data_IF_394154274771
#
_entry.id   IF_394154274771
#
_cell.length_a   1.000
_cell.length_b   1.000
_cell.length_c   1.000
_cell.angle_alpha   90.00
_cell.angle_beta   90.00
_cell.angle_gamma   90.00
#
_symmetry.space_group_name_H-M   'P 1'
#
loop_
_entity.id
_entity.type
_entity.pdbx_description
1 polymer ?
#
# COMPACT_ATOMS: atom_id res chain seq x y z
N UNK A 1 -5.37 -10.82 42.20
CA UNK A 1 -5.82 -11.02 40.37
C UNK A 1 -6.53 -12.10 40.54
N UNK A 2 -7.67 -12.08 39.98
CA UNK A 2 -8.66 -13.97 39.60
C UNK A 2 -8.18 -13.94 38.63
N UNK A 3 -7.95 -15.24 38.48
CA UNK A 3 -7.51 -16.09 36.94
C UNK A 3 -8.71 -16.19 35.81
N UNK A 4 -8.20 -15.53 34.93
CA UNK A 4 -9.78 -15.43 33.81
C UNK A 4 -10.21 -17.05 33.83
N UNK A 5 -12.06 -16.86 33.90
CA UNK A 5 -12.82 -18.16 33.75
C UNK A 5 -12.38 -18.65 32.25
N UNK A 6 -11.75 -19.71 32.40
CA UNK A 6 -12.15 -20.62 31.22
C UNK A 6 -13.31 -20.61 31.00
N UNK A 7 -13.82 -20.21 29.70
CA UNK A 7 -15.47 -20.44 29.40
C UNK A 7 -15.10 -21.24 28.55
N UNK A 8 -15.69 -22.53 28.41
CA UNK A 8 -15.72 -23.76 27.82
C UNK A 8 -16.35 -23.18 26.88
N UNK A 9 -16.30 -23.87 25.51
CA UNK A 9 -17.05 -23.34 24.44
C UNK A 9 -18.47 -24.21 24.00
N UNK A 10 -19.46 -23.42 23.70
CA UNK A 10 -20.86 -24.08 24.07
C UNK A 10 -21.03 -24.64 22.87
N UNK A 11 -20.30 -24.27 21.93
CA UNK A 11 -20.89 -25.15 20.63
C UNK A 11 -19.36 -25.39 19.69
N UNK A 12 -19.54 -25.94 18.29
CA UNK A 12 -18.60 -26.85 17.61
C UNK A 12 -17.84 -25.43 17.03
N UNK A 13 -18.74 -24.56 16.70
CA UNK A 13 -18.13 -22.91 16.17
C UNK A 13 -17.37 -22.05 16.92
N UNK A 14 -17.76 -22.00 18.38
CA UNK A 14 -17.15 -21.28 19.57
C UNK A 14 -15.58 -21.85 19.58
N UNK A 15 -15.64 -23.63 19.48
CA UNK A 15 -14.52 -24.50 20.13
C UNK A 15 -13.45 -24.19 18.75
N UNK A 16 -14.12 -23.66 17.35
CA UNK A 16 -12.93 -23.51 16.44
C UNK A 16 -12.73 -22.14 16.44
N UNK A 17 -13.38 -21.42 16.74
CA UNK A 17 -13.43 -19.64 16.37
C UNK A 17 -12.20 -19.89 17.59
N UNK A 18 -12.55 -19.99 18.71
CA UNK A 18 -11.35 -19.55 20.23
C UNK A 18 -10.39 -20.49 19.60
N UNK A 19 -10.23 -21.99 19.19
CA UNK A 19 -8.85 -22.43 18.60
C UNK A 19 -8.09 -21.66 17.99
N UNK A 20 -8.28 -21.12 16.97
CA UNK A 20 -7.90 -20.24 15.55
C UNK A 20 -6.92 -19.06 15.96
N UNK A 21 -8.14 -18.16 17.20
CA UNK A 21 -7.66 -17.15 17.95
C UNK A 21 -6.66 -17.49 18.78
N UNK A 22 -6.57 -18.34 19.61
CA UNK A 22 -5.09 -18.77 20.46
C UNK A 22 -4.29 -19.24 19.84
N UNK A 23 -4.41 -19.70 18.68
CA UNK A 23 -3.10 -20.04 17.59
C UNK A 23 -2.44 -18.93 17.26
N UNK A 24 -3.27 -17.98 17.18
CA UNK A 24 -2.40 -16.83 16.72
C UNK A 24 -1.76 -15.94 17.87
N UNK A 25 -2.46 -16.26 18.62
CA UNK A 25 -1.71 -15.47 20.17
C UNK A 25 -0.69 -16.21 20.54
N UNK A 26 -0.57 -17.62 20.55
CA UNK A 26 0.52 -18.49 20.34
C UNK A 26 1.83 -18.05 19.79
N UNK A 27 1.53 -17.85 18.82
CA UNK A 27 2.50 -17.01 17.15
C UNK A 27 2.86 -16.13 17.22
N UNK A 28 2.17 -15.67 18.69
CA UNK A 28 2.38 -13.54 18.43
C UNK A 28 1.82 -12.76 17.29
N UNK A 29 1.28 -12.95 16.77
CA UNK A 29 0.13 -12.44 15.53
C UNK A 29 -1.43 -12.26 16.06
N UNK A 30 -1.66 -12.27 16.77
CA UNK A 30 -3.40 -11.80 17.13
C UNK A 30 -3.18 -10.64 17.03
N UNK A 31 -4.15 -10.18 16.08
CA UNK A 31 -4.17 -8.38 16.32
C UNK A 31 -5.28 -8.13 16.81
N UNK A 32 -5.00 -6.86 17.66
CA UNK A 32 -5.55 -5.87 18.52
C UNK A 32 -5.87 -4.74 17.59
N UNK A 33 -7.42 -4.18 18.22
CA UNK A 33 -7.40 -2.62 17.75
C UNK A 33 -6.48 -1.99 18.86
N UNK A 34 -5.47 -0.58 18.74
CA UNK A 34 -5.44 0.34 19.54
C UNK A 34 -6.23 0.25 20.25
N UNK A 35 -5.47 0.51 21.92
CA UNK A 35 -6.14 1.00 22.89
C UNK A 35 -6.16 2.77 22.95
N UNK A 36 -7.20 2.94 22.46
CA UNK A 36 -7.19 5.26 22.43
C UNK A 36 -6.78 5.66 23.74
N UNK A 37 -7.16 4.84 24.81
CA UNK A 37 -6.61 5.23 26.14
C UNK A 37 -5.20 5.13 26.56
N UNK A 38 -4.38 4.18 26.16
CA UNK A 38 -2.77 4.17 26.20
C UNK A 38 -2.26 4.94 25.18
N UNK A 39 -2.87 5.77 24.32
CA UNK A 39 -2.04 6.79 23.88
C UNK A 39 -2.06 8.07 24.53
N UNK A 40 -3.33 8.22 25.37
CA UNK A 40 -3.26 9.40 26.10
C UNK A 40 -3.12 9.24 27.75
N UNK A 41 -2.45 7.93 28.49
CA UNK A 41 -2.18 8.30 29.95
C UNK A 41 -1.05 7.75 30.87
N UNK A 42 0.31 7.89 29.59
CA UNK A 42 1.57 7.72 30.30
C UNK A 42 2.08 8.99 29.84
N UNK A 43 2.32 9.85 28.87
CA UNK A 43 3.33 10.64 29.01
C UNK A 43 2.47 12.30 28.40
N UNK A 44 3.13 13.59 28.36
CA UNK A 44 2.13 14.64 27.72
C UNK A 44 2.86 14.99 26.45
N UNK A 45 3.84 13.68 26.05
CA UNK A 45 4.21 13.64 25.08
C UNK A 45 3.44 13.68 23.39
N UNK A 46 3.10 14.36 22.70
CA UNK A 46 2.90 14.49 21.55
C UNK A 46 3.67 13.26 20.73
N UNK A 47 2.54 11.90 20.44
CA UNK A 47 3.50 10.63 19.68
C UNK A 47 3.62 11.40 18.19
N UNK A 48 5.05 10.90 17.65
CA UNK A 48 5.39 11.47 16.62
C UNK A 48 5.10 10.13 15.64
N UNK A 49 4.07 10.45 14.39
CA UNK A 49 3.62 9.33 13.55
C UNK A 49 4.72 8.72 12.10
N UNK A 50 5.18 7.56 12.74
CA UNK A 50 5.84 6.95 11.57
C UNK A 50 5.35 5.64 10.92
N UNK A 51 4.31 5.67 10.97
CA UNK A 51 3.42 3.95 11.03
C UNK A 51 2.33 4.55 9.69
N UNK A 52 1.30 5.44 9.82
CA UNK A 52 0.67 6.01 9.37
C UNK A 52 0.66 5.84 7.89
N UNK A 53 -0.37 6.12 6.93
CA UNK A 53 -0.25 5.96 5.32
C UNK A 53 -0.51 7.76 4.88
N UNK A 54 -0.51 8.83 5.84
CA UNK A 54 -1.12 9.82 5.31
C UNK A 54 0.60 10.54 5.10
N UNK A 55 1.02 10.43 4.40
CA UNK A 55 1.88 10.81 3.54
C UNK A 55 2.29 12.14 3.56
N UNK A 56 1.17 13.04 2.98
CA UNK A 56 0.96 14.61 3.11
C UNK A 56 0.88 14.79 4.22
N UNK A 57 0.49 14.40 5.45
CA UNK A 57 -0.53 15.05 6.42
C UNK A 57 -1.05 16.28 6.77
N UNK A 58 -2.62 14.99 5.34
CA UNK A 58 -3.16 15.94 4.88
C UNK A 58 -4.66 15.82 5.89
N UNK A 59 -4.70 14.59 6.71
CA UNK A 59 -5.56 14.46 8.22
C UNK A 59 -5.50 15.19 8.33
N UNK A 60 -4.59 16.13 8.90
CA UNK A 60 -4.52 16.89 10.33
C UNK A 60 -4.15 18.46 9.50
N UNK A 61 -4.47 18.72 7.94
CA UNK A 61 -4.45 20.26 7.19
C UNK A 61 -5.21 21.23 7.62
N UNK A 62 -4.89 22.58 8.09
CA UNK A 62 -6.01 23.16 8.32
C UNK A 62 -6.32 23.97 7.06
N UNK A 63 -5.55 23.36 5.87
CA UNK A 63 -5.97 24.26 4.85
C UNK A 63 -7.11 23.44 4.40
N UNK A 64 -6.70 22.38 4.12
CA UNK A 64 -7.88 21.03 3.27
C UNK A 64 -9.21 21.09 4.59
N UNK A 65 -8.72 21.37 5.46
CA UNK A 65 -10.28 21.18 6.74
C UNK A 65 -11.24 22.33 6.16
N UNK A 66 -10.67 23.61 5.90
CA UNK A 66 -10.95 24.86 5.47
C UNK A 66 -11.62 24.43 3.79
N UNK A 67 -10.95 23.98 3.01
CA UNK A 67 -11.01 23.89 1.68
C UNK A 67 -12.67 23.04 1.85
N UNK A 68 -12.79 21.76 2.55
CA UNK A 68 -13.61 20.91 3.01
C UNK A 68 -14.92 21.33 3.65
N UNK A 69 -14.69 21.96 4.38
CA UNK A 69 -16.23 23.01 4.86
C UNK A 69 -16.61 23.89 4.01
N UNK A 70 -15.74 24.70 3.36
CA UNK A 70 -16.74 24.92 2.12
C UNK A 70 -17.16 24.89 1.69
N UNK A 71 -16.53 23.87 0.75
CA UNK A 71 -17.21 22.87 -0.46
C UNK A 71 -18.85 22.16 -0.01
N UNK A 72 -18.41 21.71 1.35
CA UNK A 72 -19.98 21.04 2.05
C UNK A 72 -20.63 22.20 2.52
N UNK A 73 -20.12 23.05 2.86
CA UNK A 73 -21.37 24.06 3.13
C UNK A 73 -22.41 25.08 1.43
N UNK A 74 -21.52 24.86 0.41
CA UNK A 74 -21.81 25.34 -0.86
C UNK A 74 -22.75 24.20 -1.21
N UNK A 75 -22.83 22.35 -0.68
CA UNK A 75 -23.50 21.55 -1.66
C UNK A 75 -24.61 21.13 -1.14
N UNK A 76 -25.53 21.23 -2.07
CA UNK A 76 -27.06 20.71 -2.25
C UNK A 76 -26.81 19.46 -1.09
N UNK A 77 -26.05 18.62 -1.28
CA UNK A 77 -26.04 16.76 -1.04
C UNK A 77 -25.09 16.41 0.11
N UNK A 78 -25.32 16.38 0.99
CA UNK A 78 -24.09 16.43 2.01
C UNK A 78 -23.72 14.82 2.65
N UNK A 79 -24.92 13.99 2.63
CA UNK A 79 -24.84 12.76 3.20
C UNK A 79 -24.71 11.59 2.67
N UNK A 80 -25.68 10.40 2.72
CA UNK A 80 -25.45 9.32 2.54
C UNK A 80 -26.03 9.48 0.33
N UNK A 81 -25.80 8.95 0.01
CA UNK A 81 -26.08 8.28 -1.61
C UNK A 81 -27.05 7.67 -1.89
N UNK A 82 -27.62 7.08 -0.79
CA UNK A 82 -29.14 6.35 -0.61
C UNK A 82 -29.38 4.97 -1.45
N UNK A 83 -27.62 4.71 -2.07
CA UNK A 83 -28.05 3.35 -2.90
C UNK A 83 -26.43 3.02 -3.58
N UNK A 84 -26.50 2.12 -4.30
CA UNK A 84 -25.63 1.68 -5.50
C UNK A 84 -25.43 2.81 -6.55
N UNK A 85 -23.89 2.78 -7.25
CA UNK A 85 -24.29 3.99 -8.18
C UNK A 85 -24.86 3.58 -9.47
N UNK A 86 -25.12 2.72 -9.27
CA UNK A 86 -26.60 1.94 -10.64
C UNK A 86 -27.88 2.43 -10.59
N UNK A 87 -28.23 2.79 -8.77
CA UNK A 87 -29.97 3.00 -8.56
C UNK A 87 -29.29 4.34 -8.07
N UNK A 88 -28.34 5.17 -7.90
CA UNK A 88 -28.09 7.10 -7.51
C UNK A 88 -26.77 7.23 -7.95
N UNK A 89 -27.05 7.74 -8.93
CA UNK A 89 -25.95 8.62 -10.24
C UNK A 89 -25.51 10.01 -9.78
N UNK A 90 -25.59 10.07 -8.59
CA UNK A 90 -25.67 11.61 -8.40
C UNK A 90 -24.28 12.63 -9.15
N UNK A 91 -24.69 13.70 -9.22
CA UNK A 91 -24.34 14.79 -10.15
C UNK A 91 -22.62 14.86 -9.69
N UNK A 92 -22.57 15.07 -8.30
CA UNK A 92 -21.36 14.96 -7.72
C UNK A 92 -20.09 13.94 -8.24
N UNK A 93 -20.59 12.70 -7.97
CA UNK A 93 -19.73 11.14 -8.53
C UNK A 93 -19.48 11.50 -9.61
N UNK A 94 -20.18 11.61 -10.86
CA UNK A 94 -19.75 11.82 -12.42
C UNK A 94 -19.05 12.99 -12.76
N UNK A 95 -19.01 14.09 -11.97
CA UNK A 95 -18.42 15.42 -11.82
C UNK A 95 -16.72 15.04 -11.04
N UNK A 96 -17.21 14.15 -10.64
CA UNK A 96 -15.51 13.75 -10.21
C UNK A 96 -14.78 12.89 -10.71
N UNK A 97 -15.48 11.93 -11.05
CA UNK A 97 -15.07 11.30 -12.54
C UNK A 97 -14.59 11.58 -13.68
N UNK A 98 -14.87 12.56 -14.36
CA UNK A 98 -14.98 12.97 -14.87
C UNK A 98 -13.53 14.38 -15.34
N UNK A 99 -13.64 15.35 -13.75
CA UNK A 99 -12.69 15.78 -13.06
C UNK A 99 -11.40 14.83 -12.82
N UNK A 100 -11.37 13.58 -12.86
CA UNK A 100 -10.38 12.81 -12.50
C UNK A 100 -9.83 12.04 -13.97
N UNK A 101 -10.25 11.57 -14.58
CA UNK A 101 -10.51 11.29 -16.13
C UNK A 101 -9.61 12.44 -16.98
N UNK A 102 -9.88 13.90 -16.70
CA UNK A 102 -9.06 15.06 -16.84
C UNK A 102 -7.81 15.32 -16.21
N UNK A 103 -7.47 14.99 -14.78
CA UNK A 103 -6.55 15.51 -14.31
C UNK A 103 -5.41 14.21 -14.68
N UNK A 104 -6.04 12.84 -14.78
CA UNK A 104 -5.18 11.47 -14.61
C UNK A 104 -4.76 11.56 -16.24
N UNK A 105 -5.17 12.09 -17.33
CA UNK A 105 -4.93 12.12 -19.12
C UNK A 105 -5.37 10.73 -19.01
N UNK A 106 -7.04 10.22 -18.60
CA UNK A 106 -7.64 9.10 -18.74
C UNK A 106 -8.04 8.84 -19.91
N UNK A 107 -8.66 8.02 -20.54
CA UNK A 107 -10.15 8.41 -21.50
C UNK A 107 -10.94 8.24 -20.39
N UNK A 108 -11.41 7.34 -19.26
CA UNK A 108 -12.45 7.20 -18.34
C UNK A 108 -11.77 6.48 -17.30
N UNK A 109 -12.88 7.04 -16.12
CA UNK A 109 -12.80 7.16 -14.79
C UNK A 109 -13.68 6.31 -14.21
N UNK A 110 -13.60 5.55 -12.78
CA UNK A 110 -14.53 5.27 -12.00
C UNK A 110 -14.21 4.96 -10.94
N UNK A 111 -14.84 4.92 -9.78
CA UNK A 111 -15.17 5.60 -8.46
C UNK A 111 -15.51 4.06 -8.07
N UNK A 112 -14.91 4.12 -7.20
CA UNK A 112 -15.04 2.61 -5.92
C UNK A 112 -14.98 2.95 -4.54
N UNK A 113 -15.72 2.10 -3.46
CA UNK A 113 -15.31 2.66 -2.56
C UNK A 113 -14.30 2.69 -1.48
N UNK A 114 -13.16 2.08 -1.97
CA UNK A 114 -12.12 1.71 -1.96
C UNK A 114 -11.11 1.08 -2.75
N UNK A 115 -9.64 1.42 -2.66
CA UNK A 115 -9.07 0.59 -3.34
C UNK A 115 -9.01 -1.21 -3.37
N UNK A 116 -9.00 -1.12 -2.58
CA UNK A 116 -9.77 -3.08 -2.28
C UNK A 116 -10.36 -3.38 -2.96
N UNK A 117 -11.80 -2.61 -3.17
CA UNK A 117 -13.13 -2.61 -4.00
C UNK A 117 -12.46 -2.91 -5.16
N UNK A 118 -11.84 -1.92 -5.32
CA UNK A 118 -11.63 -1.54 -7.00
C UNK A 118 -10.83 -2.94 -7.55
N UNK A 119 -9.86 -3.14 -6.76
CA UNK A 119 -8.66 -4.43 -7.52
C UNK A 119 -10.01 -5.69 -7.14
N UNK A 120 -10.51 -5.97 -6.21
CA UNK A 120 -11.34 -7.52 -6.36
C UNK A 120 -12.44 -7.19 -7.57
N UNK A 121 -13.26 -5.66 -7.77
CA UNK A 121 -13.97 -5.91 -8.75
C UNK A 121 -13.06 -6.00 -10.22
N UNK A 122 -12.01 -5.36 -10.55
CA UNK A 122 -11.20 -5.64 -11.72
C UNK A 122 -11.25 -6.99 -12.06
N UNK A 123 -10.35 -7.39 -11.02
CA UNK A 123 -9.61 -8.91 -11.23
C UNK A 123 -10.94 -10.23 -11.27
N UNK A 124 -11.81 -9.67 -10.73
CA UNK A 124 -12.90 -11.03 -10.35
C UNK A 124 -13.63 -11.00 -11.88
N UNK A 125 -13.56 -9.55 -12.70
CA UNK A 125 -14.86 -9.97 -13.90
C UNK A 125 -13.87 -9.69 -15.31
N UNK A 126 -12.95 -8.74 -14.89
CA UNK A 126 -12.13 -8.44 -16.44
C UNK A 126 -11.55 -9.56 -16.88
N UNK A 127 -10.56 -10.06 -16.48
CA UNK A 127 -9.94 -11.46 -17.23
C UNK A 127 -11.11 -12.69 -17.65
N UNK A 128 -11.03 -13.20 -18.54
CA UNK A 128 -12.05 -13.93 -18.98
C UNK A 128 -11.71 -15.55 -19.23
N UNK A 129 -12.85 -16.32 -19.43
CA UNK A 129 -12.28 -17.77 -19.78
C UNK A 129 -11.14 -17.84 -20.59
N UNK A 130 -10.09 -18.46 -19.91
CA UNK A 130 -8.97 -18.87 -21.31
C UNK A 130 -7.55 -17.74 -21.16
N UNK A 131 -8.08 -16.94 -20.48
CA UNK A 131 -7.11 -15.67 -20.45
C UNK A 131 -6.24 -16.12 -18.88
N UNK A 132 -4.97 -15.09 -18.82
CA UNK A 132 -4.20 -15.67 -17.57
C UNK A 132 -3.84 -14.41 -16.95
N UNK A 133 -3.70 -14.13 -15.46
CA UNK A 133 -3.26 -13.63 -14.79
C UNK A 133 -1.66 -13.72 -13.89
N UNK A 134 -0.83 -12.95 -14.63
CA UNK A 134 0.42 -13.15 -13.89
C UNK A 134 0.61 -11.61 -12.86
N UNK A 135 1.04 -11.84 -11.82
CA UNK A 135 1.40 -10.66 -11.05
C UNK A 135 3.13 -10.94 -10.03
N UNK A 136 3.44 -9.48 -9.67
CA UNK A 136 4.33 -9.67 -8.57
C UNK A 136 3.95 -10.43 -6.98
N UNK A 137 5.02 -11.29 -7.07
CA UNK A 137 4.49 -11.98 -5.64
C UNK A 137 4.25 -11.04 -4.22
N UNK A 138 4.62 -10.13 -4.53
CA UNK A 138 4.50 -9.02 -3.25
C UNK A 138 2.99 -7.92 -3.80
N UNK A 139 2.25 -8.47 -4.52
CA UNK A 139 0.91 -8.09 -4.86
C UNK A 139 -0.08 -7.98 -3.82
N UNK A 140 -0.76 -6.95 -3.93
CA UNK A 140 -1.77 -6.22 -2.57
C UNK A 140 -2.49 -7.61 -2.43
N UNK A 141 -3.29 -7.95 -1.17
CA UNK A 141 -3.93 -9.01 -0.97
C UNK A 141 -5.15 -8.92 -1.46
N UNK A 142 -5.70 -7.62 -1.61
CA UNK A 142 -7.00 -7.65 -3.06
C UNK A 142 -7.00 -7.81 -4.02
N UNK A 143 -5.92 -8.23 -4.79
CA UNK A 143 -5.57 -8.88 -6.58
C UNK A 143 -5.59 -10.18 -6.23
N UNK A 144 -5.19 -10.59 -4.85
CA UNK A 144 -5.40 -12.06 -4.63
C UNK A 144 -6.88 -12.63 -4.37
N UNK A 145 -7.26 -11.71 -3.84
CA UNK A 145 -9.18 -11.88 -3.55
C UNK A 145 -9.60 -11.99 -4.79
N UNK A 146 -9.53 -10.46 -5.68
CA UNK A 146 -10.37 -10.64 -7.08
C UNK A 146 -9.79 -11.74 -8.21
N UNK A 147 -8.50 -12.50 -7.76
CA UNK A 147 -7.97 -12.87 -8.60
C UNK A 147 -8.93 -14.98 -8.19
N UNK A 148 -8.99 -14.69 -6.92
CA UNK A 148 -9.78 -16.08 -6.47
C UNK A 148 -10.93 -15.83 -7.32
N UNK A 149 -11.64 -15.09 -7.45
CA UNK A 149 -13.10 -14.62 -8.08
C UNK A 149 -13.00 -14.75 -9.35
N UNK A 150 -11.63 -14.67 -9.79
CA UNK A 150 -11.66 -14.60 -11.54
C UNK A 150 -12.39 -15.60 -12.38
N UNK A 151 -13.07 -15.18 -13.54
CA UNK A 151 -13.58 -15.91 -13.96
C UNK A 151 -12.54 -16.61 -15.07
N UNK A 152 -10.84 -16.28 -14.83
CA UNK A 152 -9.97 -16.52 -15.60
C UNK A 152 -9.87 -18.33 -14.72
N UNK A 153 -10.58 -18.68 -13.67
CA UNK A 153 -10.15 -19.78 -13.60
C UNK A 153 -9.24 -20.54 -12.94
N UNK A 154 -8.22 -20.17 -12.07
CA UNK A 154 -7.16 -21.07 -11.84
C UNK A 154 -5.38 -20.38 -12.87
N UNK A 155 -5.77 -19.65 -13.62
CA UNK A 155 -4.88 -19.59 -15.18
C UNK A 155 -3.71 -17.88 -14.34
N UNK A 156 -3.30 -18.37 -13.17
CA UNK A 156 -2.91 -17.68 -12.13
C UNK A 156 -1.32 -17.65 -11.65
N UNK A 157 -0.38 -16.78 -12.18
CA UNK A 157 1.00 -17.43 -11.63
C UNK A 157 1.56 -15.87 -10.98
N UNK A 158 2.88 -16.25 -10.06
CA UNK A 158 3.23 -15.07 -9.90
C UNK A 158 5.05 -15.11 -10.56
N UNK A 159 5.55 -14.19 -10.30
CA UNK A 159 7.14 -13.59 -10.41
C UNK A 159 8.03 -13.14 -9.27
N UNK A 160 9.10 -13.59 -9.02
CA UNK A 160 9.44 -12.81 -7.87
C UNK A 160 9.42 -11.26 -8.03
N UNK A 161 9.48 -10.82 -6.95
CA UNK A 161 9.35 -9.28 -6.70
C UNK A 161 10.05 -8.71 -7.55
N UNK A 162 9.71 -7.34 -8.42
CA UNK A 162 10.30 -6.54 -9.10
C UNK A 162 12.06 -7.19 -10.03
N UNK A 163 11.61 -8.94 -10.26
CA UNK A 163 12.82 -9.61 -11.44
C UNK A 163 12.00 -9.68 -12.89
N UNK A 164 12.35 -8.52 -13.39
CA UNK A 164 12.68 -8.77 -14.70
C UNK A 164 12.55 -9.94 -15.35
N UNK A 165 13.87 -11.13 -14.93
CA UNK A 165 14.20 -11.80 -15.83
C UNK A 165 13.40 -12.95 -15.24
N UNK A 166 12.43 -13.18 -13.80
CA UNK A 166 11.78 -14.56 -13.35
C UNK A 166 10.23 -14.15 -13.97
N UNK A 167 9.96 -12.98 -14.76
CA UNK A 167 8.96 -12.31 -15.65
C UNK A 167 9.22 -12.86 -16.60
N UNK A 168 10.06 -12.69 -17.48
CA UNK A 168 10.68 -13.33 -18.93
C UNK A 168 10.51 -14.63 -19.03
N UNK A 169 11.38 -15.42 -18.07
CA UNK A 169 10.83 -16.76 -17.59
C UNK A 169 9.84 -17.70 -17.83
N UNK A 170 8.78 -17.09 -16.76
CA UNK A 170 7.58 -17.14 -16.81
C UNK A 170 6.42 -16.98 -18.04
N UNK A 171 6.32 -15.86 -18.54
CA UNK A 171 6.08 -15.54 -19.73
C UNK A 171 6.69 -16.44 -20.85
N UNK A 172 8.07 -16.70 -21.04
CA UNK A 172 8.14 -18.12 -21.95
C UNK A 172 7.57 -19.01 -22.14
N UNK A 173 7.69 -19.63 -20.56
CA UNK A 173 6.60 -20.87 -20.05
C UNK A 173 5.60 -20.89 -20.21
N UNK A 174 4.46 -19.66 -19.81
CA UNK A 174 2.98 -19.63 -20.50
C UNK A 174 2.62 -19.43 -21.96
N UNK A 175 3.38 -19.08 -22.95
CA UNK A 175 3.69 -18.94 -24.36
C UNK A 175 4.14 -20.04 -25.11
N UNK A 176 4.77 -21.29 -24.44
CA UNK A 176 4.71 -22.06 -25.11
C UNK A 176 3.84 -23.21 -24.54
N UNK A 177 3.39 -23.03 -23.18
CA UNK A 177 2.08 -24.23 -22.75
C UNK A 177 0.60 -23.62 -23.41
N UNK A 178 0.73 -22.40 -23.60
CA UNK A 178 -0.76 -21.88 -24.18
C UNK A 178 -0.59 -21.33 -25.54
N UNK A 179 -0.45 -21.71 -26.55
CA UNK A 179 -1.07 -21.20 -27.80
C UNK A 179 -1.41 -19.52 -28.11
N UNK A 180 -2.98 -19.70 -27.56
CA UNK A 180 -3.83 -19.11 -27.54
C UNK A 180 -3.14 -17.66 -27.11
N UNK A 181 -2.43 -17.47 -26.11
CA UNK A 181 -1.65 -16.31 -25.88
C UNK A 181 -0.79 -15.90 -27.34
N UNK A 182 -0.61 -16.62 -27.96
CA UNK A 182 0.29 -16.48 -28.98
C UNK A 182 -0.11 -15.75 -30.34
N UNK A 183 -0.89 -16.14 -30.45
CA UNK A 183 -2.37 -16.29 -31.37
C UNK A 183 -2.98 -14.77 -31.24
N UNK A 184 -3.24 -14.06 -29.91
CA UNK A 184 -3.99 -13.54 -29.34
C UNK A 184 -5.83 -13.55 -29.08
N UNK A 185 -5.96 -14.91 -29.48
CA UNK A 185 -6.99 -15.71 -28.60
C UNK A 185 -8.04 -15.61 -27.14
N UNK A 186 -7.02 -15.13 -26.49
CA UNK A 186 -6.58 -15.31 -25.17
C UNK A 186 -5.51 -13.74 -24.78
N UNK A 187 -5.79 -13.31 -23.65
CA UNK A 187 -5.23 -12.08 -23.11
C UNK A 187 -4.24 -12.77 -22.25
N UNK A 188 -3.13 -11.67 -21.43
CA UNK A 188 -2.64 -11.94 -20.50
C UNK A 188 -3.04 -10.27 -19.56
N UNK A 189 -2.91 -10.50 -18.42
CA UNK A 189 -2.74 -9.54 -17.69
C UNK A 189 -2.26 -9.59 -16.67
N UNK A 190 -0.95 -8.51 -16.68
CA UNK A 190 0.15 -8.37 -15.12
C UNK A 190 -0.42 -7.33 -14.68
N UNK A 191 -0.48 -7.82 -13.11
CA UNK A 191 -0.59 -6.91 -11.82
C UNK A 191 0.76 -6.99 -11.01
N UNK A 192 0.47 -4.83 -10.96
CA UNK A 192 2.03 -4.92 -10.10
C UNK A 192 1.61 -3.64 -9.27
N UNK A 193 2.30 -3.13 -8.01
CA UNK A 193 2.30 -1.72 -7.20
C UNK A 193 3.12 -1.28 -8.06
N UNK A 194 3.27 0.56 -8.24
CA UNK A 194 4.00 1.22 -8.70
C UNK A 194 5.00 1.18 -7.81
N UNK A 195 4.50 1.51 -6.58
CA UNK A 195 5.13 1.31 -5.32
C UNK A 195 5.23 0.14 -4.05
N UNK A 196 5.78 -0.74 -3.73
CA UNK A 196 5.27 -1.40 -2.80
C UNK A 196 4.75 -1.63 -1.06
N UNK A 197 3.85 -1.65 -0.50
CA UNK A 197 3.44 -1.11 0.66
C UNK A 197 4.33 -1.51 1.83
N UNK A 198 5.04 -2.54 1.85
CA UNK A 198 5.83 -3.07 3.06
C UNK A 198 7.41 -3.03 2.55
N UNK A 199 8.15 -2.63 1.51
CA UNK A 199 9.84 -2.94 0.81
C UNK A 199 9.67 -1.45 0.80
N UNK A 200 8.81 -0.77 0.12
CA UNK A 200 8.99 0.48 -0.21
C UNK A 200 9.94 0.62 -1.59
N UNK A 201 9.86 -0.62 -2.17
CA UNK A 201 10.71 -0.99 -3.61
C UNK A 201 9.30 0.12 -4.69
N UNK A 202 10.18 -0.10 -6.13
CA UNK A 202 9.30 0.37 -6.96
C UNK A 202 9.41 -0.57 -8.22
N UNK A 203 8.17 -0.88 -8.83
CA UNK A 203 8.16 -1.60 -10.27
C UNK A 203 8.73 -1.48 -11.37
N UNK A 204 9.95 -2.20 -11.62
CA UNK A 204 10.40 -1.73 -13.29
C UNK A 204 9.23 -1.66 -14.01
N UNK A 205 8.52 -0.63 -14.05
CA UNK A 205 7.04 -0.88 -15.19
C UNK A 205 7.60 -0.46 -16.57
N UNK A 206 8.80 0.52 -16.86
CA UNK A 206 9.36 0.88 -18.28
C UNK A 206 10.06 -1.00 -18.62
N UNK A 207 10.84 -1.56 -17.80
CA UNK A 207 10.89 -2.59 -18.33
C UNK A 207 9.95 -3.50 -18.36
N UNK A 208 9.02 -3.63 -17.59
CA UNK A 208 7.53 -4.57 -18.08
C UNK A 208 6.89 -4.49 -19.21
N UNK A 209 6.45 -3.04 -19.29
CA UNK A 209 6.07 -2.45 -20.70
C UNK A 209 6.56 -3.03 -21.68
N UNK A 210 8.07 -2.69 -21.99
CA UNK A 210 8.79 -3.19 -22.65
C UNK A 210 8.71 -4.72 -23.36
N UNK A 211 9.10 -5.30 -22.19
CA UNK A 211 9.16 -7.25 -21.85
C UNK A 211 6.88 -7.36 -22.57
N UNK A 212 6.13 -6.51 -22.34
CA UNK A 212 5.03 -7.23 -22.95
C UNK A 212 4.78 -6.67 -24.13
N UNK A 213 5.10 -5.52 -24.85
CA UNK A 213 5.55 -5.07 -26.36
C UNK A 213 6.02 -6.39 -27.37
N UNK A 214 7.34 -6.33 -26.78
CA UNK A 214 8.09 -7.70 -27.40
C UNK A 214 7.21 -9.07 -27.77
N UNK A 215 6.48 -9.27 -26.33
CA UNK A 215 6.06 -10.96 -26.14
C UNK A 215 4.43 -10.92 -26.56
N UNK A 216 4.00 -9.69 -26.81
CA UNK A 216 2.38 -9.95 -27.19
C UNK A 216 2.29 -9.05 -28.22
N UNK A 217 2.70 -9.24 -29.37
CA UNK A 217 2.90 -8.58 -30.96
C UNK A 217 1.21 -8.31 -31.26
N UNK A 218 0.55 -9.14 -30.33
CA UNK A 218 -1.02 -8.90 -30.97
C UNK A 218 -2.15 -8.15 -29.89
N UNK A 219 -0.90 -7.58 -29.32
CA UNK A 219 -2.01 -6.58 -28.23
C UNK A 219 -2.73 -7.01 -27.29
N UNK A 220 -2.33 -8.33 -26.83
CA UNK A 220 -2.80 -8.52 -25.97
C UNK A 220 -2.72 -9.05 -24.59
N UNK A 221 -1.25 -8.00 -24.18
CA UNK A 221 -0.76 -8.29 -23.26
C UNK A 221 -0.91 -6.59 -22.08
N UNK A 222 -1.64 -6.98 -21.20
CA UNK A 222 -2.25 -5.80 -20.58
C UNK A 222 -1.46 -5.64 -18.70
N UNK A 223 -1.06 -4.62 -18.69
CA UNK A 223 -0.27 -4.33 -17.24
C UNK A 223 -1.48 -3.05 -16.72
N UNK A 224 -1.53 -3.77 -15.53
CA UNK A 224 -2.47 -2.91 -14.38
C UNK A 224 -1.57 -2.47 -13.07
N UNK A 225 -1.58 -1.29 -13.10
CA UNK A 225 -0.72 -1.00 -11.69
C UNK A 225 -1.64 -0.03 -10.95
N UNK A 226 -1.16 -0.51 -9.60
CA UNK A 226 -1.33 -0.19 -8.35
C UNK A 226 -1.12 1.07 -8.04
N UNK A 227 -1.69 2.16 -8.14
CA UNK A 227 -0.82 3.45 -7.31
C UNK A 227 -1.29 4.26 -6.17
N UNK A 228 -1.36 2.87 -5.38
CA UNK A 228 -2.27 3.90 -3.77
C UNK A 228 -1.13 4.35 -3.12
N UNK A 229 -0.08 3.62 -3.21
CA UNK A 229 1.23 4.44 -2.25
C UNK A 229 2.35 5.60 -2.99
N UNK A 230 2.03 5.45 -4.63
CA UNK A 230 2.78 6.71 -4.79
C UNK A 230 1.57 7.89 -5.58
N UNK A 231 -0.04 7.90 -5.20
CA UNK A 231 -0.62 8.75 -5.55
C UNK A 231 -0.52 9.88 -4.68
N UNK A 232 -0.37 10.95 -4.89
CA UNK A 232 -0.27 12.53 -4.55
C UNK A 232 1.46 12.82 -3.91
N UNK A 233 2.24 11.40 -4.27
CA UNK A 233 3.52 11.78 -4.22
C UNK A 233 4.48 11.92 -5.23
N UNK A 234 4.36 11.02 -6.26
CA UNK A 234 5.39 11.12 -7.38
C UNK A 234 4.37 11.88 -8.32
N UNK A 235 5.42 12.00 -9.47
CA UNK A 235 4.74 12.80 -10.85
C UNK A 235 4.38 14.42 -10.98
N UNK A 236 4.45 14.99 -11.79
CA UNK A 236 3.45 16.35 -12.01
C UNK A 236 2.32 16.11 -11.20
N UNK A 237 2.14 17.29 -10.26
CA UNK A 237 0.75 16.88 -9.11
C UNK A 237 0.43 15.90 -8.40
N UNK A 238 1.66 14.69 -7.99
CA UNK A 238 1.27 13.85 -7.79
C UNK A 238 -0.03 12.81 -8.25
N UNK A 239 0.79 12.58 -9.56
CA UNK A 239 -0.11 11.90 -10.51
C UNK A 239 0.16 10.34 -10.65
N UNK A 240 1.13 10.05 -9.61
CA UNK A 240 1.92 8.79 -9.63
C UNK A 240 2.82 8.60 -10.46
N UNK A 241 3.16 6.64 -10.60
CA UNK A 241 4.66 7.05 -11.40
C UNK A 241 4.42 6.70 -12.07
N UNK A 242 3.57 5.73 -13.08
CA UNK A 242 2.95 5.67 -14.36
C UNK A 242 3.21 7.12 -15.10
N UNK A 243 2.48 8.14 -14.72
CA UNK A 243 2.82 9.31 -14.74
C UNK A 243 3.85 9.96 -14.93
N UNK A 244 4.67 9.87 -14.18
CA UNK A 244 6.42 10.30 -14.00
C UNK A 244 7.02 9.79 -14.93
N UNK A 245 6.92 8.44 -15.45
CA UNK A 245 7.04 7.60 -16.68
C UNK A 245 6.92 8.19 -17.63
N UNK A 246 5.93 9.22 -17.80
CA UNK A 246 4.84 8.99 -19.23
C UNK A 246 4.54 7.82 -19.94
N UNK A 247 4.19 6.22 -18.71
CA UNK A 247 3.73 5.06 -19.11
C UNK A 247 2.29 5.57 -19.53
N UNK A 248 1.12 6.52 -19.61
CA UNK A 248 0.04 6.30 -19.21
C UNK A 248 -1.05 5.67 -20.19
N UNK A 249 -0.15 5.67 -21.69
CA UNK A 249 -1.13 4.86 -23.03
C UNK A 249 -0.63 3.55 -22.88
N UNK A 250 0.36 3.19 -22.40
CA UNK A 250 0.86 1.79 -22.04
C UNK A 250 0.15 0.68 -21.05
N UNK A 251 -0.70 1.57 -20.02
CA UNK A 251 -0.98 0.74 -18.83
C UNK A 251 -2.71 0.81 -19.14
N UNK A 252 -3.29 -0.50 -19.17
CA UNK A 252 -4.54 -0.89 -19.13
C UNK A 252 -5.40 -0.16 -18.19
N UNK A 253 -5.31 -0.10 -16.94
CA UNK A 253 -6.12 0.29 -16.16
C UNK A 253 -4.77 1.26 -14.75
N UNK A 254 -4.76 1.98 -14.14
CA UNK A 254 -4.79 2.66 -13.17
C UNK A 254 -5.27 2.34 -11.59
N UNK A 255 -5.00 2.31 -10.60
CA UNK A 255 -5.58 2.33 -9.41
C UNK A 255 -5.56 3.45 -8.65
N UNK A 256 -5.56 4.31 -8.37
CA UNK A 256 -5.73 5.41 -7.39
C UNK A 256 -6.47 5.56 -5.97
N UNK A 257 -5.96 5.59 -4.99
CA UNK A 257 -6.72 5.43 -3.88
C UNK A 257 -6.65 6.95 -2.96
N UNK A 258 -7.61 7.48 -2.41
CA UNK A 258 -7.75 8.41 -1.82
C UNK A 258 -7.46 8.31 -0.10
N UNK A 259 -7.43 7.23 0.28
CA UNK A 259 -7.39 7.07 1.66
C UNK A 259 -5.32 6.73 1.89
N UNK A 260 -5.10 7.38 1.82
CA UNK A 260 -3.91 7.23 1.90
C UNK A 260 -3.65 8.99 2.17
N UNK A 261 -2.15 9.75 1.16
CA UNK A 261 -1.60 10.97 0.75
C UNK A 261 -2.65 11.98 1.03
N UNK A 262 -3.79 11.42 0.64
CA UNK A 262 -5.09 12.37 0.23
C UNK A 262 -5.69 12.38 1.37
N UNK A 263 -6.04 12.22 2.22
CA UNK A 263 -6.21 11.81 3.86
C UNK A 263 -7.67 11.98 3.22
N UNK A 264 -8.66 10.98 2.05
CA UNK A 264 -9.91 11.07 1.92
C UNK A 264 -10.15 9.63 1.73
N UNK A 265 -11.41 9.24 1.46
CA UNK A 265 -12.45 7.72 1.13
C UNK A 265 -12.32 7.43 -0.30
N UNK A 266 -12.49 6.42 -0.67
CA UNK A 266 -12.54 6.09 -2.34
C UNK A 266 -11.47 5.92 -2.52
N UNK A 267 -11.43 5.02 -3.87
CA UNK A 267 -10.49 5.20 -4.91
C UNK A 267 -11.32 5.55 -6.61
N UNK A 268 -9.95 5.58 -7.37
CA UNK A 268 -10.86 6.07 -8.61
C UNK A 268 -9.57 4.80 -9.34
N UNK A 269 -10.63 4.27 -10.27
CA UNK A 269 -9.75 2.85 -11.11
C UNK A 269 -10.06 4.65 -12.69
N UNK A 270 -8.72 3.90 -13.11
CA UNK A 270 -8.83 4.81 -14.86
C UNK A 270 -8.34 3.89 -15.69
N UNK A 271 -9.01 4.21 -17.24
CA UNK A 271 -9.32 2.92 -17.83
C UNK A 271 -9.86 3.26 -18.88
N UNK A 272 -9.76 2.05 -19.99
CA UNK A 272 -10.95 2.64 -21.32
C UNK A 272 -12.05 2.23 -21.31
N UNK A 273 -13.48 3.27 -22.02
CA UNK A 273 -14.28 3.52 -21.80
C UNK A 273 -15.23 2.00 -21.69
N UNK A 274 -14.56 0.96 -22.78
CA UNK A 274 -15.74 -0.10 -22.80
C UNK A 274 -14.72 -1.10 -21.23
N UNK A 275 -14.19 -0.50 -20.85
CA UNK A 275 -13.69 -1.65 -19.76
C UNK A 275 -14.48 -1.16 -18.13
N UNK A 276 -15.00 0.40 -18.48
CA UNK A 276 -15.67 1.04 -17.30
C UNK A 276 -17.10 0.67 -17.51
N UNK A 277 -17.33 0.35 -19.04
CA UNK A 277 -18.81 0.08 -19.18
C UNK A 277 -19.09 -1.43 -18.88
N UNK A 278 -17.78 -2.59 -18.91
CA UNK A 278 -18.21 -3.48 -18.45
C UNK A 278 -18.06 -3.54 -16.94
N UNK A 279 -16.98 -2.86 -16.01
CA UNK A 279 -17.67 -3.02 -14.99
C UNK A 279 -18.69 -2.66 -14.15
N UNK A 280 -19.23 -1.49 -14.83
CA UNK A 280 -20.64 -1.61 -14.66
C UNK A 280 -22.02 -2.22 -14.63
N UNK A 281 -21.47 -3.27 -14.96
CA UNK A 281 -22.09 -4.69 -15.25
C UNK A 281 -21.68 -5.84 -14.87
N UNK A 282 -20.30 -6.12 -14.42
CA UNK A 282 -20.05 -7.37 -13.94
C UNK A 282 -19.29 -7.37 -12.70
N UNK A 283 -19.01 -5.65 -12.43
CA UNK A 283 -17.75 -5.37 -10.89
C UNK A 283 -18.84 -5.49 -9.62
N UNK A 284 -19.10 -6.83 -8.66
CA UNK A 284 -19.45 -6.96 -7.56
C UNK A 284 -19.62 -6.28 -6.49
N UNK A 285 -18.73 -5.75 -6.43
CA UNK A 285 -18.44 -4.55 -5.47
C UNK A 285 -18.35 -3.50 -5.96
N UNK A 286 -18.86 -2.91 -7.10
CA UNK A 286 -19.28 -1.34 -7.30
C UNK A 286 -20.95 -1.76 -7.22
N UNK A 287 -21.27 -2.58 -7.83
CA UNK A 287 -23.21 -3.08 -8.21
C UNK A 287 -23.87 -3.12 -7.03
N UNK A 288 -23.44 -3.76 -6.27
CA UNK A 288 -23.64 -4.69 -4.72
C UNK A 288 -23.96 -4.09 -3.58
N UNK A 289 -23.00 -2.28 -3.38
CA UNK A 289 -22.70 -1.86 -2.46
C UNK A 289 -23.53 -0.37 -2.26
N UNK A 290 -23.54 0.25 -1.27
CA UNK A 290 -23.62 1.49 -1.42
C UNK A 290 -22.09 2.29 -1.69
N UNK A 291 -23.09 3.25 -2.70
CA UNK A 291 -21.51 4.27 -3.60
C UNK A 291 -21.29 5.04 -2.24
N UNK A 292 -20.29 5.23 -2.39
CA UNK A 292 -19.15 6.61 -1.17
C UNK A 292 -20.53 7.88 -0.91
N UNK A 293 -20.32 8.40 0.22
CA UNK A 293 -21.46 9.45 0.37
C UNK A 293 -21.06 10.96 -0.23
N UNK A 294 -21.99 11.77 0.08
CA UNK A 294 -21.64 12.87 -1.18
C UNK A 294 -20.19 13.85 -0.15
N UNK A 295 -20.16 13.66 1.23
CA UNK A 295 -19.08 13.80 1.93
C UNK A 295 -18.02 13.61 1.68
N UNK A 296 -17.66 12.24 1.12
CA UNK A 296 -16.52 11.57 1.19
C UNK A 296 -16.25 12.49 -0.59
N UNK A 297 -17.14 11.85 -1.50
CA UNK A 297 -16.88 13.10 -2.67
C UNK A 297 -16.32 14.19 -2.71
N UNK A 298 -16.60 15.08 -1.78
CA UNK A 298 -16.20 16.26 -1.08
C UNK A 298 -15.15 16.14 -0.52
N UNK A 299 -14.78 14.87 -0.11
CA UNK A 299 -12.99 15.12 0.56
C UNK A 299 -12.31 15.27 -0.26
N UNK A 300 -12.61 14.10 -0.72
CA UNK A 300 -11.72 13.58 -2.67
C UNK A 300 -11.71 14.42 -3.05
N UNK A 301 -12.51 15.05 -3.85
CA UNK A 301 -12.61 16.68 -4.92
C UNK A 301 -11.93 17.67 -3.79
N UNK A 302 -11.80 17.94 -2.39
CA UNK A 302 -10.96 18.85 -2.19
C UNK A 302 -9.48 18.88 -2.02
N UNK A 303 -9.00 17.54 -1.88
CA UNK A 303 -7.49 17.21 -1.52
C UNK A 303 -7.16 17.41 -2.94
N UNK A 304 -7.82 17.25 -4.14
CA UNK A 304 -7.46 17.15 -5.60
C UNK A 304 -7.25 18.90 -5.57
N UNK A 305 -7.91 19.41 -5.03
CA UNK A 305 -7.33 20.75 -5.45
C UNK A 305 -5.86 21.22 -4.66
N UNK A 306 -5.82 20.65 -3.76
CA UNK A 306 -4.75 20.84 -3.20
C UNK A 306 -3.57 20.35 -3.89
N UNK A 307 -3.69 18.91 -4.91
CA UNK A 307 -2.97 18.37 -5.92
C UNK A 307 -2.31 19.23 -7.20
N UNK A 308 -3.37 20.07 -7.72
CA UNK A 308 -3.85 20.88 -8.59
C UNK A 308 -2.85 22.49 -8.53
N UNK A 309 -3.39 23.20 -7.46
CA UNK A 309 -2.55 24.53 -6.98
C UNK A 309 -1.26 24.32 -6.72
N UNK A 310 -1.15 22.83 -6.22
CA UNK A 310 0.66 23.00 -6.18
C UNK A 310 1.01 22.72 -4.88
N UNK A 311 -0.22 23.10 -4.03
CA UNK A 311 0.12 22.35 -2.39
C UNK A 311 0.50 21.35 -2.18
N UNK A 312 -0.22 20.31 -2.61
CA UNK A 312 0.34 19.18 -2.59
C UNK A 312 1.61 18.71 -2.73
N UNK A 313 2.33 19.52 -3.72
CA UNK A 313 3.58 19.53 -4.67
C UNK A 313 4.66 19.85 -3.95
N UNK A 314 4.32 20.89 -3.15
CA UNK A 314 5.71 21.23 -1.96
C UNK A 314 5.56 20.43 -0.65
N UNK A 315 4.53 19.74 -0.18
CA UNK A 315 4.23 18.94 0.92
C UNK A 315 5.00 17.45 0.47
N UNK A 316 5.01 17.28 -1.26
CA UNK A 316 5.82 15.98 -1.72
C UNK A 316 7.14 15.59 -1.27
N UNK A 317 7.66 17.20 -1.87
CA UNK A 317 9.15 17.55 -2.32
C UNK A 317 9.45 17.29 -0.77
N UNK A 318 8.85 17.92 0.08
CA UNK A 318 9.50 18.08 1.56
C UNK A 318 9.46 16.14 2.20
N UNK A 319 8.76 15.84 1.68
CA UNK A 319 8.51 14.19 2.17
C UNK A 319 9.33 13.84 1.73
N UNK A 320 9.72 13.69 0.53
CA UNK A 320 10.83 12.99 -0.21
C UNK A 320 12.54 13.44 0.50
N UNK A 321 12.50 14.88 0.25
CA UNK A 321 14.15 15.28 1.34
C UNK A 321 14.07 14.69 2.65
N UNK A 322 12.64 14.81 3.44
CA UNK A 322 12.81 13.61 4.69
C UNK A 322 13.26 12.22 4.35
N UNK A 323 12.89 11.60 3.27
CA UNK A 323 12.88 10.48 3.28
C UNK A 323 14.69 10.00 2.66
N UNK A 324 15.41 11.03 2.26
CA UNK A 324 16.30 11.10 1.74
C UNK A 324 17.37 11.53 2.73
N UNK A 325 16.92 12.38 3.70
CA UNK A 325 17.47 12.34 5.09
C UNK A 325 17.51 11.72 5.67
N UNK A 326 16.63 10.79 6.07
CA UNK A 326 16.86 9.67 7.31
C UNK A 326 17.78 8.55 6.41
N UNK A 327 17.62 8.27 5.47
CA UNK A 327 18.69 6.93 4.66
C UNK A 327 19.72 8.03 4.89
N UNK A 328 20.44 8.68 4.24
CA UNK A 328 22.10 9.38 4.99
C UNK A 328 22.25 9.81 6.05
N UNK A 329 21.66 9.78 7.19
CA UNK A 329 21.36 9.78 8.07
C UNK A 329 21.94 8.47 8.93
N UNK A 330 21.00 7.39 8.48
CA UNK A 330 20.73 6.31 9.07
C UNK A 330 22.02 5.35 8.98
N UNK A 331 22.07 5.15 7.47
CA UNK A 331 22.95 4.09 6.28
C UNK A 331 24.54 4.25 7.11
N UNK A 332 24.95 5.45 7.32
CA UNK A 332 26.34 5.83 7.14
C UNK A 332 26.85 4.94 8.84
N UNK A 333 25.54 5.01 10.02
CA UNK A 333 25.98 4.49 11.27
C UNK A 333 25.26 2.75 11.32
N UNK A 334 25.02 2.22 10.27
CA UNK A 334 24.53 0.56 10.38
C UNK A 334 26.25 -0.36 9.89
N UNK A 335 27.05 0.48 9.53
CA UNK A 335 28.59 0.27 9.14
C UNK A 335 28.73 -1.11 9.69
N UNK A 336 28.94 -0.81 11.47
CA UNK A 336 29.55 -1.62 12.12
C UNK A 336 28.23 -2.10 13.26
N UNK A 337 27.22 -2.16 12.27
CA UNK A 337 25.78 -3.20 13.13
C UNK A 337 25.57 -4.23 12.49
N UNK A 338 25.84 -5.49 13.27
CA UNK A 338 24.96 -7.00 12.63
C UNK A 338 24.26 -6.57 12.01
N UNK A 339 23.58 -7.31 10.54
CA UNK A 339 22.93 -7.20 9.60
C UNK A 339 21.26 -7.47 10.58
N UNK A 340 21.62 -8.54 11.56
CA UNK A 340 20.33 -9.10 12.47
C UNK A 340 19.91 -8.40 13.32
N UNK A 341 20.63 -7.71 13.43
CA UNK A 341 19.95 -6.48 14.93
C UNK A 341 19.84 -5.14 13.84
N UNK A 342 19.73 -4.54 13.12
CA UNK A 342 19.90 -3.51 12.20
C UNK A 342 20.45 -3.16 10.79
N UNK A 343 19.70 -3.50 9.79
CA UNK A 343 19.91 -3.27 8.24
C UNK A 343 19.09 -2.56 7.82
N UNK A 344 19.39 -1.91 6.49
CA UNK A 344 18.58 -1.24 5.27
C UNK A 344 18.80 -1.67 3.89
N UNK A 345 18.16 -2.29 2.97
CA UNK A 345 18.25 -2.96 1.82
C UNK A 345 18.79 -2.17 1.37
N UNK A 346 19.71 -2.75 0.25
CA UNK A 346 20.49 -2.04 -1.14
C UNK A 346 20.01 -0.90 -1.94
N UNK A 347 18.50 -1.62 -2.39
CA UNK A 347 17.66 -1.40 -3.15
C UNK A 347 16.89 -0.01 -2.80
N UNK A 348 16.52 0.32 -1.67
CA UNK A 348 16.35 1.29 -0.62
C UNK A 348 16.84 2.41 -0.81
N UNK A 349 18.29 2.17 -0.04
CA UNK A 349 18.81 3.18 0.35
C UNK A 349 19.99 3.85 -1.42
N UNK A 350 19.67 3.12 -2.33
CA UNK A 350 20.28 3.99 -3.56
C UNK A 350 18.78 4.47 -4.21
N UNK A 351 17.73 4.03 -3.99
CA UNK A 351 16.22 4.68 -4.60
C UNK A 351 16.38 6.05 -4.67
N UNK A 352 15.94 6.23 -6.55
CA UNK A 352 16.08 7.59 -6.78
C UNK A 352 15.03 7.82 -7.75
N UNK A 353 13.74 8.03 -7.69
CA UNK A 353 13.61 8.95 -6.12
C UNK A 353 13.36 8.09 -4.94
N UNK A 354 13.70 8.30 -3.37
CA UNK A 354 13.23 8.16 -2.38
C UNK A 354 12.16 7.64 -2.57
N UNK A 355 12.29 6.54 -1.36
CA UNK A 355 10.76 5.98 -1.01
C UNK A 355 10.69 6.61 0.60
N UNK A 356 9.09 7.16 0.38
CA UNK A 356 8.40 7.54 2.15
C UNK A 356 8.55 6.38 3.04
N UNK A 357 8.47 5.05 2.87
CA UNK A 357 8.08 3.77 3.14
C UNK A 357 9.76 2.96 3.09
N UNK A 358 10.25 3.13 4.30
CA UNK A 358 11.80 2.71 4.43
C UNK A 358 11.42 1.05 5.57
N UNK A 359 12.14 0.23 4.88
CA UNK A 359 12.08 -0.73 5.75
C UNK A 359 13.29 -1.27 6.42
N UNK A 360 13.22 -0.98 8.11
CA UNK A 360 14.26 -1.28 8.87
C UNK A 360 14.45 -2.60 9.19
N UNK A 361 15.32 -3.61 8.50
CA UNK A 361 15.21 -5.17 8.80
C UNK A 361 15.59 -5.36 10.29
N UNK A 362 14.93 -6.36 10.95
CA UNK A 362 15.51 -6.56 12.10
C UNK A 362 14.63 -7.79 12.30
N UNK A 363 15.46 -8.91 13.23
CA UNK A 363 15.50 -10.08 13.62
C UNK A 363 14.15 -9.79 15.25
N UNK A 364 14.23 -8.66 15.65
CA UNK A 364 13.60 -8.21 16.72
C UNK A 364 12.83 -7.27 16.81
N UNK A 365 11.59 -7.22 15.78
CA UNK A 365 11.09 -5.97 15.17
C UNK A 365 10.27 -5.67 16.70
N UNK A 366 9.59 -6.33 16.79
CA UNK A 366 8.56 -5.68 18.32
C UNK A 366 8.91 -5.31 19.37
N UNK A 367 10.47 -5.71 19.96
CA UNK A 367 11.45 -5.24 21.25
C UNK A 367 11.67 -3.70 20.51
N UNK A 368 12.13 -3.88 19.13
CA UNK A 368 12.32 -2.36 18.87
C UNK A 368 11.50 -1.24 18.76
N UNK A 369 10.05 -2.06 18.27
CA UNK A 369 8.88 -0.74 18.39
C UNK A 369 8.78 -0.97 19.22
N UNK A 370 8.06 -1.43 20.56
CA UNK A 370 8.30 -0.95 21.51
C UNK A 370 8.89 -0.21 22.64
N UNK A 371 10.58 -0.16 22.24
CA UNK A 371 11.56 1.06 22.46
C UNK A 371 11.23 2.40 22.02
N UNK A 372 11.08 2.27 20.68
CA UNK A 372 10.98 3.23 19.94
C UNK A 372 9.52 4.31 20.32
N UNK A 373 8.63 3.61 20.87
CA UNK A 373 7.18 3.91 21.43
C UNK A 373 7.49 4.41 22.91
N UNK A 374 7.98 4.05 23.78
CA UNK A 374 8.34 4.58 24.73
C UNK A 374 8.94 6.19 24.52
N UNK A 375 9.27 5.96 23.63
CA UNK A 375 10.31 7.45 23.43
C UNK A 375 9.39 8.45 22.49
N UNK A 376 8.07 8.36 22.63
CA UNK A 376 7.02 8.74 21.52
C UNK A 376 7.51 8.69 20.53
N UNK A 377 7.84 7.96 19.35
CA UNK A 377 8.08 7.63 18.09
C UNK A 377 7.15 6.01 17.45
N UNK A 378 6.33 6.50 16.92
CA UNK A 378 5.39 5.56 16.69
C UNK A 378 5.91 4.83 15.07
N UNK A 379 6.88 3.76 15.19
CA UNK A 379 7.30 3.49 13.60
C UNK A 379 6.79 1.41 14.16
N UNK A 380 5.65 0.62 13.27
CA UNK A 380 5.41 -0.70 13.59
C UNK A 380 6.25 -1.64 13.17
N UNK A 381 5.81 -2.93 13.69
CA UNK A 381 6.62 -4.14 13.70
C UNK A 381 5.91 -4.67 12.60
N UNK A 382 6.86 -5.27 11.41
CA UNK A 382 5.88 -5.92 10.37
C UNK A 382 6.46 -7.04 10.24
N UNK A 383 5.75 -8.46 10.70
CA UNK A 383 6.38 -9.83 10.47
C UNK A 383 5.82 -10.66 10.15
N UNK A 384 5.86 -12.15 10.05
CA UNK A 384 5.05 -13.05 8.90
C UNK A 384 4.09 -12.98 9.62
N UNK A 385 2.43 -13.29 9.15
CA UNK A 385 2.31 -13.74 7.37
C UNK A 385 2.43 -12.86 6.67
N UNK A 386 2.70 -10.98 7.10
CA UNK A 386 2.17 -10.28 6.39
C UNK A 386 3.64 -9.81 5.23
N UNK A 387 4.52 -10.06 5.70
CA UNK A 387 5.84 -10.33 4.76
C UNK A 387 6.38 -12.03 4.87
N UNK A 388 7.24 -12.18 3.95
CA UNK A 388 8.22 -13.63 4.22
C UNK A 388 8.75 -13.68 5.15
N UNK A 389 8.90 -14.94 5.80
CA UNK A 389 9.54 -15.35 6.90
C UNK A 389 11.38 -15.24 6.67
N UNK A 390 11.71 -14.67 8.07
CA UNK A 390 12.77 -14.54 8.05
C UNK A 390 13.30 -12.57 7.66
N UNK A 391 11.58 -11.85 6.62
CA UNK A 391 12.37 -10.30 6.20
C UNK A 391 11.59 -10.14 7.14
N UNK A 392 11.37 -10.01 8.61
CA UNK A 392 10.78 -9.16 9.42
C UNK A 392 11.44 -7.99 9.53
N UNK A 393 10.69 -6.61 9.65
CA UNK A 393 11.11 -5.21 9.75
C UNK A 393 10.37 -4.48 10.66
N UNK A 394 10.86 -3.51 11.04
CA UNK A 394 10.10 -2.24 11.52
C UNK A 394 9.67 -1.59 10.05
N UNK A 395 8.54 -1.32 9.83
CA UNK A 395 8.61 0.04 8.71
C UNK A 395 8.07 1.13 9.05
N UNK A 396 9.01 1.97 8.90
CA UNK A 396 9.21 2.88 9.01
C UNK A 396 8.61 4.01 7.48
N UNK A 397 7.37 5.08 8.04
CA UNK A 397 6.59 5.74 6.88
C UNK A 397 7.06 7.29 7.41
N UNK A 398 7.31 7.49 6.68
CA UNK A 398 7.65 9.49 6.48
C UNK A 398 6.64 9.98 6.35
N UNK A 399 6.26 11.05 6.97
CA UNK A 399 5.55 12.40 6.60
C UNK A 399 5.41 13.31 6.12
N UNK A 400 5.27 14.19 5.92
CA UNK A 400 5.30 15.91 5.04
C UNK A 400 5.48 16.85 6.67
N UNK A 401 4.65 16.15 7.46
CA UNK A 401 4.37 16.42 9.05
C UNK A 401 5.56 16.43 9.71
N UNK A 402 6.76 15.65 9.71
CA UNK A 402 7.65 15.62 10.46
C UNK A 402 8.73 16.16 10.28
N UNK A 403 9.26 16.71 10.97
CA UNK A 403 10.50 17.50 11.46
C UNK A 403 11.61 16.65 11.19
N UNK A 404 12.68 17.52 10.85
CA UNK A 404 14.33 16.96 10.67
C UNK A 404 14.71 16.42 12.17
N UNK A 405 13.79 17.39 12.99
CA UNK A 405 14.40 16.62 14.47
C UNK A 405 13.46 15.49 14.87
N UNK A 406 12.57 15.39 14.13
CA UNK A 406 11.68 13.96 14.70
C UNK A 406 12.86 12.93 13.80
N UNK A 407 13.06 13.11 12.80
CA UNK A 407 13.93 12.09 11.94
C UNK A 407 15.31 11.72 12.66
N UNK A 408 15.91 12.74 13.36
CA UNK A 408 16.92 12.65 14.20
C UNK A 408 16.73 12.34 15.22
N UNK A 409 15.46 12.57 16.01
CA UNK A 409 15.42 11.45 16.98
C UNK A 409 14.63 9.82 16.76
N UNK A 410 14.37 9.68 15.68
CA UNK A 410 13.97 8.09 15.16
C UNK A 410 15.34 7.59 15.38
N UNK A 411 16.29 8.10 14.38
CA UNK A 411 17.57 7.64 13.87
C UNK A 411 18.75 6.94 15.45
N UNK A 412 18.39 8.26 16.56
CA UNK A 412 19.46 8.36 17.53
C UNK A 412 18.63 6.96 18.18
N UNK A 413 17.00 6.68 18.29
CA UNK A 413 16.67 5.74 19.04
C UNK A 413 16.74 4.53 18.79
N UNK A 414 16.87 4.19 16.88
CA UNK A 414 17.25 3.03 16.32
C UNK A 414 18.85 2.64 16.82
N UNK A 415 19.63 3.85 16.90
CA UNK A 415 21.04 3.36 17.41
C UNK A 415 21.71 2.96 18.73
N UNK A 416 20.55 3.50 19.48
CA UNK A 416 20.74 3.69 20.80
C UNK A 416 20.58 2.30 21.20
N UNK A 417 19.14 1.66 20.32
CA UNK A 417 18.61 0.39 20.89
C UNK A 417 19.70 -1.12 19.98
N UNK A 418 20.24 -0.79 19.10
CA UNK A 418 21.15 -1.26 18.04
C UNK A 418 22.13 -1.71 19.34
N UNK A 419 22.89 -0.81 19.90
CA UNK A 419 23.92 -0.89 20.67
C UNK A 419 23.96 -1.39 22.18
N UNK A 420 21.97 -1.77 22.38
CA UNK A 420 22.15 -2.01 23.85
C UNK A 420 22.36 -3.47 23.03
N UNK A 421 21.71 -3.93 21.84
CA UNK A 421 21.27 -5.16 21.66
C UNK A 421 22.62 -5.70 21.05
N UNK A 422 23.45 -4.99 20.73
CA UNK A 422 25.13 -5.44 20.55
C UNK A 422 25.60 -5.90 21.75
N UNK A 423 26.05 -5.32 22.87
CA UNK A 423 26.38 -5.29 24.01
C UNK A 423 25.43 -6.75 25.11
N UNK A 424 24.35 -6.75 24.47
CA UNK A 424 23.74 -8.04 24.87
C UNK A 424 23.79 -9.82 24.78
N UNK A 425 24.40 -9.39 22.97
CA UNK A 425 24.71 -10.53 22.45
C UNK A 425 25.66 -10.81 22.72
N UNK A 426 27.48 -10.17 22.81
CA UNK A 426 28.45 -10.00 23.36
C UNK A 426 28.48 -10.54 24.57
N UNK A 427 27.96 -10.55 25.63
CA UNK A 427 27.61 -10.53 27.07
C UNK A 427 27.01 -12.48 27.03
N UNK A 428 26.40 -12.70 26.37
CA UNK A 428 25.83 -13.81 25.52
C UNK A 428 26.92 -15.18 25.67
N UNK A 429 27.43 -14.39 24.28
CA UNK A 429 28.81 -15.63 24.02
C UNK A 429 29.96 -15.42 25.04
N UNK A 430 29.95 -14.29 25.92
CA UNK A 430 31.12 -14.37 27.00
C UNK A 430 30.30 -15.38 28.22
N UNK A 431 29.31 -15.72 28.58
CA UNK A 431 28.58 -16.61 29.23
C UNK A 431 28.76 -17.87 28.94
N UNK A 432 28.86 -17.76 27.50
CA UNK A 432 28.60 -19.72 26.87
C UNK A 432 30.30 -19.61 26.53
N UNK A 433 30.95 -19.14 26.96
CA UNK A 433 32.20 -19.08 26.58
C UNK A 433 32.99 -20.03 28.02
N UNK A 434 32.51 -18.92 28.94
CA UNK A 434 33.14 -19.11 30.20
C UNK A 434 32.06 -20.46 30.89
N UNK A 435 31.28 -20.95 30.26
CA UNK A 435 30.33 -22.36 30.98
C UNK A 435 30.98 -23.68 30.07
N UNK A 436 31.73 -23.47 29.40
CA UNK A 436 33.09 -24.47 28.56
C UNK A 436 34.16 -24.85 28.98
N UNK A 437 34.64 -23.56 29.70
CA UNK A 437 36.03 -23.37 30.60
C UNK A 437 35.54 -24.30 31.54
#
# INVERSE_FOLDING_TARGET
>A
MSKPRKILPQSSLEAQVLAALQSRQERGILRRLPDPTSLSSSTNTNLVDFNSNDYLSLATSLNLRARFIQKLQSAQDILGSGGSRLLVNGQAHSALEARLAQFFASPAAILFNSGFDANVGFFSCIPQIGDVVVYDEYIHASVHDGIRASRARGAHFSFEHNSLSSFKELLKKLLSERPELQTGQSSLFVAVESLYSMDGTFAPLEGIVHILEDYFPQSNGFLIVDEAHATGIYGLQGRGRVAELGLEDKVLARLHTFGKALAATGAVLLTKPFIRDYLLNYARSLIYTTSLSHANIIAADSSFDMLIDGTAQKLSRHLLDLSRYFLDTLSPQLRDVPMHILALPVEIQHASPPSPIIPVMTTRPRPLSAYLMQRGLNARPITWPTVPKGKDRVRVCLHAGNSQGDVDRLVQGMMEWARGEMAHDEAAVRTVVQSKL
#
